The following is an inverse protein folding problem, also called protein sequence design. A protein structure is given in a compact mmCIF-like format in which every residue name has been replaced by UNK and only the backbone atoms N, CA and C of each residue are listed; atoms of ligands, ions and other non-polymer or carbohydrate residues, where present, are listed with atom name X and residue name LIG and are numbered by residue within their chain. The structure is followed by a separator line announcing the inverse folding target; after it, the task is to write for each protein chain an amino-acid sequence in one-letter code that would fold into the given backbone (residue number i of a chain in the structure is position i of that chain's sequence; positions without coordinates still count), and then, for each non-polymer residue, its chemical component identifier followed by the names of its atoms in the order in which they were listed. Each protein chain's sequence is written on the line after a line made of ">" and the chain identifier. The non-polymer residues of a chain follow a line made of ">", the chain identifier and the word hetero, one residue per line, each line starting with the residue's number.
data_IF_822698890808
#
_entry.id   IF_822698890808
#
_cell.length_a   1.000
_cell.length_b   1.000
_cell.length_c   1.000
_cell.angle_alpha   90.00
_cell.angle_beta   90.00
_cell.angle_gamma   90.00
#
_symmetry.space_group_name_H-M   'P 1'
#
loop_
_entity.id
_entity.type
_entity.pdbx_description
1 polymer ?
#
# COMPACT_ATOMS: atom_id res chain seq x y z
N UNK A 1 -6.56 58.76 -0.44
CA UNK A 1 -7.26 57.34 -0.23
C UNK A 1 -7.36 56.99 -1.98
N UNK A 2 -6.65 55.65 -2.37
CA UNK A 2 -6.26 55.02 -3.28
C UNK A 2 -5.61 53.48 -3.03
N UNK A 3 -6.12 52.72 -2.25
CA UNK A 3 -5.12 51.53 -1.56
C UNK A 3 -6.24 50.46 -1.39
N UNK A 4 -7.96 50.17 -1.37
CA UNK A 4 -8.57 49.67 -1.41
C UNK A 4 -8.84 48.22 -2.60
N UNK A 5 -8.42 49.07 -3.59
CA UNK A 5 -8.85 47.96 -4.62
C UNK A 5 -8.07 46.85 -4.80
N UNK A 6 -6.40 46.65 -4.07
CA UNK A 6 -5.73 45.58 -4.50
C UNK A 6 -5.77 44.56 -3.57
N UNK A 7 -6.00 45.02 -2.21
CA UNK A 7 -6.82 43.75 -1.02
C UNK A 7 -7.39 42.78 -1.65
N UNK A 8 -8.71 43.45 -1.90
CA UNK A 8 -9.83 42.53 -2.33
C UNK A 8 -9.68 41.89 -3.28
N UNK A 9 -8.71 42.38 -4.27
CA UNK A 9 -8.55 41.21 -5.42
C UNK A 9 -8.06 39.74 -5.32
N UNK A 10 -6.62 39.88 -3.97
CA UNK A 10 -5.75 39.19 -4.12
C UNK A 10 -6.64 38.23 -2.93
N UNK A 11 -7.31 38.93 -2.26
CA UNK A 11 -8.16 38.09 -1.42
C UNK A 11 -8.97 36.75 -1.95
N UNK A 12 -9.59 37.25 -2.90
CA UNK A 12 -10.58 36.43 -4.23
C UNK A 12 -10.01 35.64 -4.89
N UNK A 13 -8.64 35.74 -5.21
CA UNK A 13 -7.66 34.46 -5.58
C UNK A 13 -6.99 33.34 -4.78
N UNK A 14 -6.90 34.24 -3.52
CA UNK A 14 -7.07 33.18 -2.47
C UNK A 14 -7.80 31.79 -2.27
N UNK A 15 -8.86 32.25 -2.17
CA UNK A 15 -10.03 31.55 -1.60
C UNK A 15 -10.92 30.26 -3.39
N UNK A 16 -10.38 29.91 -4.43
CA UNK A 16 -10.06 29.38 -5.28
C UNK A 16 -9.15 28.31 -5.28
N UNK A 17 -8.10 28.27 -4.36
CA UNK A 17 -6.94 27.55 -4.44
C UNK A 17 -6.90 26.11 -3.02
N UNK A 18 -8.33 26.18 -2.58
CA UNK A 18 -8.75 25.24 -1.23
C UNK A 18 -9.25 24.06 -1.84
N UNK A 19 -9.61 24.21 -2.90
CA UNK A 19 -10.45 22.47 -3.56
C UNK A 19 -9.75 21.87 -4.39
N UNK A 20 -7.70 22.13 -4.28
CA UNK A 20 -7.44 20.60 -4.60
C UNK A 20 -6.46 20.23 -3.29
N UNK A 21 -7.95 19.73 -2.75
CA UNK A 21 -7.53 18.09 -1.91
C UNK A 21 -7.32 17.01 -3.19
N UNK A 22 -5.90 16.88 -3.76
CA UNK A 22 -5.18 15.90 -4.60
C UNK A 22 -5.63 14.54 -3.81
N UNK A 23 -6.68 14.20 -3.90
CA UNK A 23 -6.66 12.27 -3.26
C UNK A 23 -5.43 11.99 -3.44
N UNK A 24 -4.44 11.81 -2.47
CA UNK A 24 -3.59 11.01 -2.71
C UNK A 24 -4.01 9.35 -2.17
N UNK A 25 -4.42 9.10 -3.57
CA UNK A 25 -4.62 7.63 -4.38
C UNK A 25 -2.94 6.99 -4.39
N UNK A 26 -2.88 5.91 -3.30
CA UNK A 26 -1.96 5.30 -3.53
C UNK A 26 -2.69 4.61 -4.64
N UNK A 27 -2.05 4.45 -5.89
CA UNK A 27 -1.82 4.33 -7.22
C UNK A 27 -2.60 2.55 -6.95
N UNK A 28 -3.68 1.49 -7.04
CA UNK A 28 -3.49 0.80 -7.14
C UNK A 28 -2.36 -0.32 -7.34
N UNK A 29 -1.95 0.21 -8.46
CA UNK A 29 -0.59 -0.27 -9.17
C UNK A 29 1.21 -0.23 -8.07
N UNK A 30 0.53 1.41 -7.48
CA UNK A 30 1.66 1.27 -6.94
C UNK A 30 1.74 0.10 -5.21
N UNK A 31 0.76 0.51 -4.80
CA UNK A 31 0.36 -0.60 -3.67
C UNK A 31 0.87 -1.99 -4.18
N UNK A 32 0.49 -2.35 -5.10
CA UNK A 32 0.18 -3.99 -5.14
C UNK A 32 1.97 -4.21 -5.75
N UNK A 33 2.64 -3.24 -6.34
CA UNK A 33 4.20 -3.02 -6.78
C UNK A 33 5.12 -3.55 -5.32
N UNK A 34 4.39 -2.26 -4.31
CA UNK A 34 5.24 -2.33 -3.08
C UNK A 34 5.01 -3.99 -2.38
N UNK A 35 3.58 -3.98 -2.17
CA UNK A 35 3.50 -6.07 -1.54
C UNK A 35 4.15 -6.71 -2.43
N UNK A 36 4.40 -7.00 -3.59
CA UNK A 36 5.07 -7.80 -4.22
C UNK A 36 6.60 -7.44 -3.91
N UNK A 37 7.51 -6.40 -3.82
CA UNK A 37 9.00 -6.29 -3.49
C UNK A 37 8.78 -6.54 -1.80
N UNK A 38 7.96 -6.00 -1.40
CA UNK A 38 8.11 -6.39 0.44
C UNK A 38 8.08 -8.04 0.65
N UNK A 39 7.12 -8.51 -0.32
CA UNK A 39 7.34 -9.87 -0.15
C UNK A 39 8.03 -10.44 -0.30
N UNK A 40 8.99 -10.34 -1.80
CA UNK A 40 9.87 -10.99 -1.91
C UNK A 40 11.53 -10.91 -1.10
N UNK A 41 11.44 -9.42 -0.41
CA UNK A 41 12.63 -9.36 0.73
C UNK A 41 11.94 -10.25 1.77
N UNK A 42 11.05 -10.04 1.88
CA UNK A 42 10.63 -10.63 3.57
C UNK A 42 10.84 -12.55 3.76
N UNK A 43 10.60 -13.04 2.44
CA UNK A 43 10.86 -14.32 1.93
C UNK A 43 11.99 -14.50 1.81
N UNK A 44 12.73 -13.66 1.46
CA UNK A 44 14.31 -13.91 1.09
C UNK A 44 14.98 -13.70 1.91
N UNK A 45 14.44 -12.92 3.16
CA UNK A 45 14.96 -12.86 4.96
C UNK A 45 15.14 -14.76 5.31
N UNK A 46 13.68 -15.57 4.90
CA UNK A 46 13.74 -16.36 5.64
C UNK A 46 14.33 -17.21 5.32
N UNK A 47 15.14 -16.98 3.60
CA UNK A 47 15.60 -18.52 2.88
C UNK A 47 15.00 -18.99 2.01
N UNK A 48 13.42 -18.41 1.70
CA UNK A 48 12.96 -18.78 1.07
C UNK A 48 12.62 -17.97 -0.33
N UNK A 49 13.03 -18.80 -1.46
CA UNK A 49 13.33 -17.91 -2.93
C UNK A 49 11.98 -18.08 -3.60
N UNK A 50 11.77 -17.53 -4.36
CA UNK A 50 10.59 -17.42 -5.47
C UNK A 50 11.09 -17.78 -6.52
N UNK A 51 10.30 -18.46 -7.78
CA UNK A 51 10.82 -18.39 -9.19
C UNK A 51 10.83 -17.16 -9.47
N UNK A 52 9.58 -16.56 -9.31
CA UNK A 52 9.36 -15.18 -10.25
C UNK A 52 8.52 -14.08 -9.59
N UNK A 53 8.63 -12.93 -9.39
CA UNK A 53 7.85 -11.81 -8.51
C UNK A 53 6.70 -12.13 -8.50
N UNK A 54 5.63 -12.09 -7.32
CA UNK A 54 3.90 -12.16 -6.98
C UNK A 54 3.42 -11.39 -8.03
N UNK A 55 2.30 -12.73 -8.40
CA UNK A 55 1.32 -11.95 -9.87
C UNK A 55 0.38 -11.39 -8.69
N UNK A 56 -0.27 -10.17 -8.49
CA UNK A 56 -1.01 -9.80 -7.56
C UNK A 56 -2.47 -8.78 -8.37
N UNK A 57 -3.28 -9.57 -7.66
CA UNK A 57 -4.97 -8.73 -7.96
C UNK A 57 -5.31 -7.76 -7.01
N UNK A 58 -6.39 -6.73 -6.95
CA UNK A 58 -7.14 -6.60 -6.19
C UNK A 58 -8.63 -6.97 -6.37
N UNK A 59 -9.07 -7.45 -5.35
CA UNK A 59 -10.72 -8.10 -5.59
C UNK A 59 -11.42 -6.83 -5.46
N UNK A 60 -12.19 -7.63 -5.96
CA UNK A 60 -13.55 -5.78 -6.16
C UNK A 60 -14.13 -5.52 -5.31
N UNK A 61 -13.55 -5.93 -3.81
CA UNK A 61 -14.23 -5.17 -2.61
C UNK A 61 -13.48 -4.12 -2.38
N UNK A 62 -12.61 -3.18 -3.03
CA UNK A 62 -11.99 -1.91 -2.83
C UNK A 62 -12.66 -0.54 -2.59
N UNK A 63 -12.60 -0.07 -1.24
CA UNK A 63 -13.06 1.29 -1.54
C UNK A 63 -12.33 2.08 -1.34
N UNK A 64 -12.60 3.54 -1.25
CA UNK A 64 -11.79 4.71 -0.41
C UNK A 64 -10.99 4.14 0.51
N UNK A 65 -11.31 3.70 1.38
CA UNK A 65 -10.86 3.37 3.03
C UNK A 65 -10.42 2.17 3.28
N UNK A 66 -10.88 0.74 2.19
CA UNK A 66 -10.22 0.08 2.17
C UNK A 66 -9.71 -0.73 1.10
N UNK A 67 -8.37 -1.12 0.83
CA UNK A 67 -7.59 -1.99 0.09
C UNK A 67 -7.65 -2.95 0.19
N UNK A 68 -7.66 -4.22 -0.41
CA UNK A 68 -7.18 -5.62 -0.47
C UNK A 68 -6.29 -5.67 -1.73
N UNK A 69 -5.13 -6.58 -1.46
CA UNK A 69 -4.47 -7.58 -2.48
C UNK A 69 -4.68 -8.63 -1.83
N UNK A 70 -4.38 -9.30 -3.54
CA UNK A 70 -4.12 -10.89 -3.12
C UNK A 70 -3.01 -11.09 -4.02
N UNK A 71 -1.68 -11.36 -4.06
CA UNK A 71 -0.92 -11.67 -4.51
C UNK A 71 -0.04 -13.22 -4.58
N UNK A 72 0.03 -13.89 -5.46
CA UNK A 72 0.24 -15.15 -5.73
C UNK A 72 1.49 -15.48 -6.47
N UNK A 73 2.31 -16.59 -6.06
CA UNK A 73 3.77 -16.77 -6.65
C UNK A 73 3.56 -17.90 -6.75
N UNK A 74 5.36 -18.91 -6.63
CA UNK A 74 5.79 -20.13 -6.76
C UNK A 74 7.23 -20.39 -5.93
N UNK A 75 7.56 -20.70 -4.79
CA UNK A 75 9.01 -21.13 -4.13
C UNK A 75 9.68 -21.91 -5.32
N UNK A 76 11.01 -21.35 -4.82
CA UNK A 76 11.96 -22.65 -6.48
C UNK A 76 11.84 -24.07 -6.17
N UNK A 77 11.52 -24.54 -5.11
CA UNK A 77 10.96 -25.50 -4.77
C UNK A 77 9.70 -26.12 -5.24
N UNK A 78 8.43 -24.85 -6.00
CA UNK A 78 7.40 -25.50 -6.08
C UNK A 78 6.24 -25.35 -5.61
N UNK A 79 6.91 -25.26 -4.09
CA UNK A 79 5.53 -24.87 -3.08
C UNK A 79 4.73 -23.64 -3.55
N UNK A 80 3.31 -23.70 -3.64
CA UNK A 80 2.54 -22.12 -3.74
C UNK A 80 2.66 -21.61 -2.16
N UNK A 81 3.10 -19.92 -3.20
CA UNK A 81 2.91 -18.98 -2.20
C UNK A 81 1.52 -17.97 -2.51
N UNK A 82 1.05 -17.87 -1.17
CA UNK A 82 -0.38 -16.63 -1.10
C UNK A 82 0.56 -15.85 -0.25
N UNK A 83 -0.03 -14.26 -0.91
CA UNK A 83 0.00 -13.29 -0.07
C UNK A 83 -1.04 -12.11 -0.09
N UNK A 84 -1.86 -11.84 0.98
CA UNK A 84 -2.95 -11.67 1.19
C UNK A 84 -2.84 -10.30 2.35
N UNK A 85 -2.60 -8.94 1.51
CA UNK A 85 -2.76 -7.65 1.97
C UNK A 85 -4.13 -6.91 2.57
N UNK A 86 -4.64 -6.49 3.47
CA UNK A 86 -5.77 -5.77 3.85
C UNK A 86 -5.05 -3.93 4.13
N UNK A 87 -5.13 -3.10 3.76
CA UNK A 87 -5.32 -1.46 4.23
C UNK A 87 -6.64 -1.35 4.86
N UNK A 88 -6.83 -1.17 6.32
CA UNK A 88 -8.30 -0.31 6.72
C UNK A 88 -7.38 1.24 6.66
N UNK A 89 -8.61 2.34 7.02
CA UNK A 89 -8.38 3.82 6.87
C UNK A 89 -7.69 4.44 5.51
N UNK A 90 -7.67 3.91 4.88
CA UNK A 90 -6.41 3.42 3.69
C UNK A 90 -6.38 5.40 2.59
N UNK A 91 -7.53 6.52 2.99
CA UNK A 91 -7.86 7.74 2.84
C UNK A 91 -7.21 8.55 3.66
N UNK A 92 -6.51 7.51 4.65
CA UNK A 92 -5.72 8.61 5.87
C UNK A 92 -4.07 8.95 5.58
N UNK A 93 -3.55 9.64 6.41
CA UNK A 93 -2.23 9.82 6.56
C UNK A 93 -1.36 8.33 7.44
N UNK A 94 -2.17 7.49 7.99
CA UNK A 94 -1.94 6.55 8.79
C UNK A 94 -3.22 5.02 8.56
N UNK A 95 -2.76 4.35 7.48
CA UNK A 95 -3.28 3.42 7.08
C UNK A 95 -3.40 2.28 8.34
N UNK A 96 -4.30 1.26 8.37
CA UNK A 96 -3.59 0.43 9.47
C UNK A 96 -3.56 -1.01 8.22
N UNK A 97 -2.37 -1.53 8.49
CA UNK A 97 -2.18 -2.32 7.12
C UNK A 97 -2.24 -3.94 8.14
N UNK A 98 -2.60 -4.94 7.36
CA UNK A 98 -2.23 -6.44 7.63
C UNK A 98 -2.15 -7.12 6.86
N UNK A 99 -0.26 -7.72 6.97
CA UNK A 99 -0.10 -8.75 5.76
C UNK A 99 -0.03 -10.18 6.14
N UNK A 100 -0.36 -11.03 5.19
CA UNK A 100 -0.60 -12.82 5.74
C UNK A 100 0.09 -12.82 4.51
N UNK A 101 1.24 -13.96 4.75
CA UNK A 101 2.28 -14.71 3.50
C UNK A 101 1.98 -16.25 3.99
N UNK A 102 1.51 -17.43 3.24
CA UNK A 102 1.52 -18.71 3.36
C UNK A 102 2.52 -19.18 1.95
N UNK A 103 3.11 -19.80 2.86
CA UNK A 103 3.79 -21.05 1.92
C UNK A 103 3.43 -22.12 2.09
N UNK A 104 3.21 -23.05 1.09
CA UNK A 104 2.54 -24.40 0.77
C UNK A 104 1.53 -24.66 2.01
N UNK A 105 0.89 -23.48 1.48
CA UNK A 105 -0.26 -23.30 2.81
C UNK A 105 -0.43 -23.21 3.98
N UNK A 106 0.98 -23.19 4.62
CA UNK A 106 1.10 -22.64 6.01
C UNK A 106 1.66 -20.85 6.15
N UNK A 107 0.93 -20.31 7.25
CA UNK A 107 1.19 -19.16 7.35
C UNK A 107 3.27 -19.16 8.15
N UNK A 108 4.40 -18.47 7.38
CA UNK A 108 5.23 -18.06 7.69
C UNK A 108 5.32 -16.66 8.09
N UNK A 109 4.55 -15.92 7.49
CA UNK A 109 4.48 -14.18 7.99
C UNK A 109 3.13 -13.75 8.28
N UNK A 110 3.00 -12.89 9.16
CA UNK A 110 2.25 -11.84 9.63
C UNK A 110 2.49 -10.67 9.86
N UNK A 111 2.68 -9.56 9.12
CA UNK A 111 2.84 -8.20 10.05
C UNK A 111 2.03 -7.14 9.49
N UNK A 112 1.79 -5.76 10.21
CA UNK A 112 1.24 -4.84 10.01
C UNK A 112 1.68 -3.80 9.06
N UNK A 113 3.10 -4.33 8.57
CA UNK A 113 4.08 -3.59 7.68
C UNK A 113 4.78 -4.63 6.74
N UNK A 114 4.51 -4.31 5.28
CA UNK A 114 5.82 -4.84 4.19
C UNK A 114 6.75 -4.09 3.83
N UNK A 115 8.00 -4.53 3.52
CA UNK A 115 9.10 -3.92 3.31
C UNK A 115 9.77 -2.96 3.99
N UNK A 116 10.61 -2.39 2.78
CA UNK A 116 12.17 -1.86 3.53
C UNK A 116 11.65 -0.67 4.43
N UNK A 117 10.79 0.09 4.50
CA UNK A 117 10.06 1.01 5.60
C UNK A 117 9.55 0.26 6.72
N UNK A 118 9.71 -0.97 6.83
CA UNK A 118 9.23 -1.43 8.42
C UNK A 118 9.90 -1.74 9.36
N UNK A 119 10.10 -1.14 10.57
CA UNK A 119 11.03 -1.17 11.85
C UNK A 119 10.49 -2.80 12.19
N UNK A 120 11.67 -3.31 12.72
CA UNK A 120 11.28 -5.30 12.82
C UNK A 120 10.83 -5.37 14.16
N UNK A 121 9.83 -4.39 14.64
CA UNK A 121 9.01 -4.76 15.81
C UNK A 121 7.92 -5.67 15.51
N UNK A 122 8.27 -6.96 15.70
CA UNK A 122 7.01 -8.13 16.17
C UNK A 122 6.40 -7.59 17.24
N UNK A 123 4.99 -7.61 17.39
CA UNK A 123 3.96 -7.08 18.82
C UNK A 123 4.59 -8.77 19.17
#
# INVERSE_FOLDING_TARGET
>A
MRRVPAVVLAALLAVTMSGCKVMQRISEGAYRNAVTDGAVDELKIRGIELRERPACRSPAANTDSVVRVDCTARTVTGEPVTVEGIAHDADTDRPDETYVITVGGHEVLRKSCLGLGCDNRNP
#
